data_IF_854084618022
#
_entry.id   IF_854084618022
#
_cell.length_a   1.000
_cell.length_b   1.000
_cell.length_c   1.000
_cell.angle_alpha   90.00
_cell.angle_beta   90.00
_cell.angle_gamma   90.00
#
_symmetry.space_group_name_H-M   'P 1'
#
loop_
_entity.id
_entity.type
_entity.pdbx_description
1 polymer ?
#
# COMPACT_ATOMS: atom_id res chain seq x y z
N UNK A 1 -3.13 8.26 -16.81
CA UNK A 1 -3.57 8.08 -18.59
C UNK A 1 -4.74 6.65 -18.29
N UNK A 2 -5.36 6.42 -18.86
CA UNK A 2 -6.71 4.92 -18.90
C UNK A 2 -6.17 4.64 -20.01
N UNK A 3 -5.45 3.58 -20.49
CA UNK A 3 -5.39 2.67 -21.57
C UNK A 3 -6.46 2.46 -22.19
N UNK A 4 -6.39 2.56 -23.62
CA UNK A 4 -7.52 2.16 -24.38
C UNK A 4 -8.25 0.64 -24.32
N UNK A 5 -9.69 0.65 -23.74
CA UNK A 5 -10.55 -0.57 -23.60
C UNK A 5 -10.60 -0.78 -21.92
N UNK A 6 -9.82 0.01 -21.41
CA UNK A 6 -10.31 -0.10 -19.88
C UNK A 6 -11.07 1.43 -19.35
N UNK A 7 -11.64 0.96 -18.71
CA UNK A 7 -12.92 2.30 -18.34
C UNK A 7 -12.54 2.43 -16.85
N UNK A 8 -12.77 3.47 -16.41
CA UNK A 8 -12.33 3.97 -15.31
C UNK A 8 -13.08 3.39 -13.92
N UNK A 9 -14.10 2.98 -14.35
CA UNK A 9 -15.20 1.74 -13.48
C UNK A 9 -14.64 0.40 -13.45
N UNK A 10 -13.91 -0.03 -14.35
CA UNK A 10 -13.29 -0.99 -14.45
C UNK A 10 -12.49 -1.41 -13.54
N UNK A 11 -11.26 -0.55 -13.84
CA UNK A 11 -10.35 0.46 -12.86
C UNK A 11 -10.61 -0.17 -11.44
N UNK A 12 -11.62 0.63 -11.17
CA UNK A 12 -11.81 0.70 -9.53
C UNK A 12 -12.69 -0.38 -8.98
N UNK A 13 -12.78 -1.38 -9.94
CA UNK A 13 -13.79 -2.84 -9.75
C UNK A 13 -11.50 -3.60 -9.10
N UNK A 14 -11.04 -3.72 -10.51
CA UNK A 14 -9.48 -3.94 -10.32
C UNK A 14 -9.09 -3.97 -8.97
N UNK A 15 -9.31 -2.44 -8.76
CA UNK A 15 -8.19 -2.10 -6.92
C UNK A 15 -8.86 -3.03 -5.83
N UNK A 16 -9.96 -3.84 -5.71
CA UNK A 16 -10.28 -4.47 -5.33
C UNK A 16 -9.77 -5.98 -4.85
N UNK A 17 -8.92 -6.03 -5.55
CA UNK A 17 -7.82 -7.61 -5.98
C UNK A 17 -6.44 -7.07 -5.95
N UNK A 18 -6.50 -5.87 -5.51
CA UNK A 18 -5.16 -4.93 -5.17
C UNK A 18 -3.97 -6.36 -4.24
N UNK A 19 -4.43 -6.81 -3.38
CA UNK A 19 -3.91 -7.27 -2.59
C UNK A 19 -3.24 -8.58 -3.41
N UNK A 20 -3.55 -9.28 -4.53
CA UNK A 20 -3.43 -10.45 -5.23
C UNK A 20 -2.28 -10.20 -6.01
N UNK A 21 -1.79 -8.98 -5.67
CA UNK A 21 -0.08 -8.92 -6.06
C UNK A 21 0.64 -9.23 -5.46
N UNK A 22 0.09 -9.09 -4.28
CA UNK A 22 1.34 -9.41 -2.92
C UNK A 22 1.64 -10.96 -2.43
N UNK A 23 0.04 -11.41 -2.73
CA UNK A 23 0.08 -13.02 -2.31
C UNK A 23 -0.96 -13.55 -3.00
N UNK A 24 -0.32 -13.78 -4.93
CA UNK A 24 -0.95 -14.63 -5.45
C UNK A 24 -1.84 -15.69 -5.31
N UNK A 25 -3.34 -15.49 -6.02
CA UNK A 25 -3.54 -16.87 -5.41
C UNK A 25 -4.72 -17.61 -7.11
N UNK A 26 -4.26 -16.58 -8.63
CA UNK A 26 -4.26 -16.71 -9.66
C UNK A 26 -6.09 -16.98 -10.33
N UNK A 27 -6.75 -16.27 -8.76
CA UNK A 27 -7.79 -16.25 -9.23
C UNK A 27 -8.66 -15.18 -10.25
N UNK A 28 -7.84 -13.82 -10.26
CA UNK A 28 -8.37 -12.59 -10.84
C UNK A 28 -7.08 -12.27 -11.68
N UNK A 29 -6.74 -13.12 -12.57
CA UNK A 29 -5.46 -12.89 -13.41
C UNK A 29 -5.62 -11.57 -14.60
N UNK A 30 -7.30 -11.84 -14.85
CA UNK A 30 -7.21 -10.58 -15.68
C UNK A 30 -7.05 -9.06 -15.01
N UNK A 31 -8.09 -9.06 -14.38
CA UNK A 31 -7.72 -7.91 -12.94
C UNK A 31 -6.81 -7.38 -12.85
N UNK A 32 -5.59 -8.62 -12.87
CA UNK A 32 -4.25 -7.71 -11.93
C UNK A 32 -3.46 -7.41 -13.64
N UNK A 33 -3.61 -8.34 -14.78
CA UNK A 33 -2.87 -7.85 -15.51
C UNK A 33 -3.39 -6.18 -16.05
N UNK A 34 -5.13 -5.74 -15.71
CA UNK A 34 -5.57 -4.48 -16.37
C UNK A 34 -4.58 -3.58 -15.23
N UNK A 35 -4.64 -4.13 -14.18
CA UNK A 35 -3.98 -3.12 -13.18
C UNK A 35 -2.65 -2.90 -13.55
N UNK A 36 -2.04 -3.90 -13.87
CA UNK A 36 -0.09 -3.72 -14.49
C UNK A 36 -0.08 -3.03 -15.51
N UNK A 37 -0.98 -3.06 -16.64
CA UNK A 37 -0.92 -2.40 -17.85
C UNK A 37 -1.17 -0.51 -17.70
N UNK A 38 -2.46 -0.52 -16.61
CA UNK A 38 -2.30 1.03 -16.06
C UNK A 38 -1.37 1.75 -15.63
N UNK A 39 -0.27 0.50 -14.52
CA UNK A 39 0.90 0.98 -13.61
C UNK A 39 1.82 1.34 -14.98
N UNK A 40 2.02 0.72 -15.82
CA UNK A 40 2.96 0.73 -16.66
C UNK A 40 3.22 1.97 -17.37
N UNK A 41 1.89 2.12 -18.40
CA UNK A 41 1.80 3.46 -18.95
C UNK A 41 1.80 4.82 -18.21
N UNK A 42 1.70 4.67 -16.47
CA UNK A 42 1.55 5.85 -15.95
C UNK A 42 3.06 6.17 -14.64
N UNK A 43 4.07 4.87 -15.39
CA UNK A 43 5.74 4.97 -14.74
C UNK A 43 4.80 4.72 -12.88
N UNK A 44 4.35 4.19 -13.10
CA UNK A 44 3.79 4.01 -11.53
C UNK A 44 4.44 2.19 -11.13
N UNK A 45 4.74 2.08 -10.00
CA UNK A 45 4.84 0.86 -8.90
C UNK A 45 4.03 0.19 -8.27
N UNK A 46 4.10 -0.54 -8.12
CA UNK A 46 2.69 -0.96 -7.29
C UNK A 46 2.36 -0.65 -5.98
N UNK A 47 3.99 0.00 -5.33
CA UNK A 47 4.17 0.13 -4.07
C UNK A 47 3.61 1.70 -4.02
N UNK A 48 3.40 2.22 -5.05
CA UNK A 48 3.22 3.67 -5.17
C UNK A 48 1.46 4.03 -5.31
N UNK A 49 1.13 2.69 -6.01
CA UNK A 49 -0.55 2.52 -6.06
C UNK A 49 -1.02 2.20 -4.44
N UNK A 50 -0.26 0.96 -3.72
CA UNK A 50 -0.78 0.70 -2.54
C UNK A 50 -0.74 2.20 -1.79
N UNK A 51 0.21 2.88 -1.57
CA UNK A 51 0.62 4.17 -0.93
C UNK A 51 -0.22 5.13 -1.49
N UNK A 52 -1.47 5.42 -2.67
CA UNK A 52 -2.22 6.38 -2.43
C UNK A 52 -4.07 5.75 -2.50
N UNK A 53 -3.83 4.15 -2.88
CA UNK A 53 -5.17 3.81 -2.15
C UNK A 53 -5.13 3.41 -0.98
N UNK A 54 -4.54 3.09 -0.45
CA UNK A 54 -4.66 2.59 0.93
C UNK A 54 -4.75 3.54 2.08
N UNK A 55 -5.18 3.39 3.37
CA UNK A 55 -5.04 4.72 4.30
C UNK A 55 -3.50 4.81 4.72
N UNK A 56 -3.23 6.00 5.44
CA UNK A 56 -1.68 6.29 6.01
C UNK A 56 -2.08 5.57 7.40
N UNK A 57 -1.13 5.50 7.96
CA UNK A 57 -0.66 5.29 9.74
C UNK A 57 -1.87 6.14 10.26
N UNK A 58 -0.98 7.57 10.18
CA UNK A 58 -1.55 9.04 10.40
C UNK A 58 -3.35 8.99 10.23
N UNK A 59 -3.45 8.51 9.56
CA UNK A 59 -5.67 8.48 8.99
C UNK A 59 -5.94 7.99 10.35
N UNK A 60 -5.36 6.57 10.77
CA UNK A 60 -5.80 5.91 12.00
C UNK A 60 -5.42 6.22 13.00
N UNK A 61 -4.07 6.86 13.40
CA UNK A 61 -3.62 7.19 14.73
C UNK A 61 -3.47 8.12 15.04
N UNK A 62 -4.10 8.68 16.16
CA UNK A 62 -4.34 10.11 16.59
C UNK A 62 -3.29 10.29 17.45
N UNK A 63 -3.12 9.32 18.21
CA UNK A 63 -2.03 9.85 19.74
C UNK A 63 -0.87 8.45 20.06
N UNK A 64 -0.17 9.00 20.15
CA UNK A 64 1.06 7.86 20.55
C UNK A 64 1.30 8.33 22.17
N UNK A 65 1.26 7.12 22.57
CA UNK A 65 1.86 7.46 24.29
C UNK A 65 2.88 6.14 24.59
N UNK A 66 4.42 6.43 24.80
CA UNK A 66 5.57 5.54 25.04
C UNK A 66 5.93 5.78 26.68
N UNK A 67 6.28 5.32 27.52
CA UNK A 67 6.20 5.29 28.85
C UNK A 67 5.82 6.33 29.60
N UNK A 68 4.54 6.42 28.94
CA UNK A 68 3.47 7.50 30.00
C UNK A 68 3.93 9.05 29.35
N UNK A 69 4.99 9.05 28.23
CA UNK A 69 4.64 10.23 27.58
C UNK A 69 4.08 10.02 26.17
N UNK A 70 3.45 11.91 26.00
CA UNK A 70 2.84 11.66 24.59
C UNK A 70 4.14 11.53 23.61
N UNK A 71 4.17 11.31 22.44
CA UNK A 71 5.19 11.31 21.62
C UNK A 71 4.67 11.71 20.21
N UNK A 72 5.52 12.11 19.20
CA UNK A 72 4.99 12.00 17.64
C UNK A 72 4.91 10.70 17.53
N UNK A 73 3.62 10.32 17.23
CA UNK A 73 3.74 8.87 16.48
C UNK A 73 4.93 8.54 14.84
N UNK A 74 4.99 9.80 14.26
CA UNK A 74 5.80 9.65 12.99
C UNK A 74 7.59 8.62 13.51
N UNK A 75 7.70 9.14 14.60
CA UNK A 75 9.10 8.58 15.09
C UNK A 75 8.94 7.11 16.12
N UNK A 76 8.38 6.33 15.97
CA UNK A 76 7.77 5.27 16.34
C UNK A 76 6.73 4.39 15.81
N UNK A 77 6.40 4.50 14.71
CA UNK A 77 5.52 3.83 13.60
C UNK A 77 6.27 3.87 12.59
N UNK A 78 6.49 2.84 11.82
CA UNK A 78 6.97 2.36 10.31
C UNK A 78 6.02 1.97 9.68
N UNK A 79 5.61 2.89 8.50
CA UNK A 79 5.14 1.98 7.56
C UNK A 79 5.57 0.91 6.50
N UNK A 80 5.75 -0.43 6.31
CA UNK A 80 5.65 -1.30 5.65
C UNK A 80 4.86 -1.79 4.78
N UNK A 81 4.90 -2.34 3.55
CA UNK A 81 4.38 -3.32 2.22
C UNK A 81 4.53 -4.65 3.04
N UNK A 82 3.28 -5.48 3.01
CA UNK A 82 3.36 -6.64 3.48
C UNK A 82 2.84 -7.56 2.69
N UNK A 83 2.56 -9.14 2.81
CA UNK A 83 1.26 -9.50 1.47
C UNK A 83 -0.08 -9.11 1.70
N UNK A 84 -0.33 -8.76 2.75
CA UNK A 84 -1.98 -8.06 3.16
C UNK A 84 -1.77 -6.51 3.04
N UNK A 85 -0.63 -5.87 2.33
CA UNK A 85 -0.94 -4.65 1.63
C UNK A 85 0.37 -3.65 2.72
N UNK A 86 -0.19 -2.34 3.16
CA UNK A 86 0.50 -1.10 3.87
C UNK A 86 0.12 -1.68 5.34
N UNK A 87 0.95 -2.04 6.23
CA UNK A 87 0.80 -2.02 7.88
C UNK A 87 1.34 -1.74 8.16
N UNK A 88 1.38 -0.80 9.54
CA UNK A 88 2.20 0.09 10.49
C UNK A 88 2.62 -0.90 12.34
N UNK A 89 3.74 -0.93 11.61
CA UNK A 89 4.51 -1.46 12.84
C UNK A 89 5.10 -0.29 14.19
N UNK A 90 4.83 -0.38 15.45
CA UNK A 90 5.44 0.18 16.36
C UNK A 90 6.87 -0.36 16.62
N UNK A 91 7.41 -0.04 17.13
CA UNK A 91 8.87 -0.38 18.34
C UNK A 91 10.01 -1.03 16.92
N UNK A 92 10.10 -0.14 15.85
CA UNK A 92 10.97 -0.90 14.77
C UNK A 92 11.87 -0.34 14.82
N UNK A 93 12.76 -1.18 16.63
CA UNK A 93 14.05 -0.97 16.75
C UNK A 93 14.61 -1.40 15.37
N UNK A 94 15.30 -1.10 14.58
CA UNK A 94 16.33 -1.81 13.67
C UNK A 94 15.94 -3.31 12.66
N UNK A 95 15.87 -2.17 11.91
CA UNK A 95 15.69 -3.33 10.17
C UNK A 95 16.46 -2.02 9.15
N UNK A 96 16.44 -1.48 9.15
CA UNK A 96 17.74 -0.16 8.14
C UNK A 96 18.83 -0.10 8.85
N UNK A 97 19.49 -1.21 8.07
CA UNK A 97 20.97 -1.08 8.33
C UNK A 97 21.99 0.13 8.00
N UNK A 98 21.89 1.54 8.44
CA UNK A 98 22.83 2.12 8.82
C UNK A 98 23.75 1.99 9.78
N UNK A 99 24.84 1.81 9.16
CA UNK A 99 26.17 2.09 9.73
C UNK A 99 27.35 2.46 8.40
#
# INVERSE_FOLDING_TARGET
AMPYGITSDQFYKDLQFLYEVLSPTNHFQESINRLSVVLAINNMTIRQLFEITSPSCKDFIVLCRYEGKIVPCKDYIKQSLTPNGLCCSINYAYVDGER
#
